data_IF_355387745441
#
_entry.id   IF_355387745441
#
_cell.length_a   1.000
_cell.length_b   1.000
_cell.length_c   1.000
_cell.angle_alpha   90.00
_cell.angle_beta   90.00
_cell.angle_gamma   90.00
#
_symmetry.space_group_name_H-M   'P 1'
#
loop_
_entity.id
_entity.type
_entity.pdbx_description
1 polymer ?
#
# COMPACT_ATOMS: atom_id res chain seq x y z
N UNK A 1 -11.84 15.42 -10.80
CA UNK A 1 -10.85 15.68 -10.19
C UNK A 1 -9.25 15.82 -10.88
N UNK A 2 -8.19 16.78 -10.66
CA UNK A 2 -7.06 16.84 -11.03
C UNK A 2 -6.25 15.89 -10.47
N UNK A 3 -5.05 15.80 -10.95
CA UNK A 3 -4.45 14.54 -10.54
C UNK A 3 -3.80 15.01 -9.14
N UNK A 4 -3.31 16.52 -9.43
CA UNK A 4 -3.09 17.08 -7.55
C UNK A 4 -3.89 16.80 -6.83
N UNK A 5 -4.96 17.37 -6.72
CA UNK A 5 -5.95 16.51 -6.00
C UNK A 5 -5.69 15.52 -5.36
N UNK A 6 -5.91 14.44 -6.58
CA UNK A 6 -6.31 12.86 -6.21
C UNK A 6 -4.46 12.46 -5.47
N UNK A 7 -3.76 13.01 -6.38
CA UNK A 7 -2.34 12.44 -5.44
C UNK A 7 -2.41 13.06 -3.67
N UNK A 8 -2.99 14.01 -3.33
CA UNK A 8 -3.51 14.94 -2.39
C UNK A 8 -4.10 13.85 -1.10
N UNK A 9 -5.03 13.53 -1.94
CA UNK A 9 -6.11 12.69 -0.85
C UNK A 9 -5.52 11.66 -0.77
N UNK A 10 -4.83 10.77 -1.72
CA UNK A 10 -4.10 9.51 -1.92
C UNK A 10 -2.84 9.50 -0.48
N UNK A 11 -2.61 10.64 -0.20
CA UNK A 11 -1.58 10.76 0.62
C UNK A 11 -2.20 11.21 2.10
N UNK A 12 -2.94 11.62 2.20
CA UNK A 12 -4.03 11.92 3.21
C UNK A 12 -4.37 10.64 4.25
N UNK A 13 -4.65 9.82 2.70
CA UNK A 13 -5.67 8.18 3.32
C UNK A 13 -3.97 7.50 4.11
N UNK A 14 -2.76 8.00 3.04
CA UNK A 14 -2.00 6.81 3.82
C UNK A 14 -1.62 6.95 4.82
N UNK A 15 -1.74 8.41 5.25
CA UNK A 15 -1.17 9.05 6.70
C UNK A 15 -2.08 8.55 7.79
N UNK A 16 -3.15 8.70 7.44
CA UNK A 16 -4.60 8.14 8.37
C UNK A 16 -4.24 6.58 8.69
N UNK A 17 -4.02 5.82 7.73
CA UNK A 17 -4.14 4.41 7.98
C UNK A 17 -2.62 4.02 8.81
N UNK A 18 -1.53 4.60 8.72
CA UNK A 18 -0.29 4.66 9.21
C UNK A 18 -0.88 4.94 10.65
N UNK A 19 -1.43 5.96 10.67
CA UNK A 19 -1.24 6.64 12.03
C UNK A 19 -2.23 5.59 13.00
N UNK A 20 -3.46 5.26 12.57
CA UNK A 20 -4.56 4.10 13.00
C UNK A 20 -3.65 2.85 13.19
N UNK A 21 -2.62 2.44 12.69
CA UNK A 21 -1.43 0.95 12.66
C UNK A 21 -0.87 1.45 13.78
N UNK A 22 -0.37 2.89 14.07
CA UNK A 22 0.68 3.10 15.20
C UNK A 22 0.48 2.74 16.47
N UNK A 23 -0.86 2.99 16.41
CA UNK A 23 -1.99 2.69 17.85
C UNK A 23 -2.40 1.48 18.16
N UNK A 24 -1.86 0.42 17.23
CA UNK A 24 -2.23 -1.27 17.45
C UNK A 24 -1.30 -2.04 18.12
N UNK A 25 -1.41 -2.95 18.86
CA UNK A 25 -1.00 -3.90 20.08
C UNK A 25 0.56 -4.32 18.57
N UNK A 26 1.74 -4.60 19.42
CA UNK A 26 2.63 -4.99 18.27
C UNK A 26 2.55 -6.08 17.58
N UNK A 27 2.18 -7.08 18.19
CA UNK A 27 1.42 -8.03 17.05
C UNK A 27 0.76 -7.89 16.57
N UNK A 28 -0.43 -7.21 16.20
CA UNK A 28 -1.40 -7.01 15.03
C UNK A 28 -0.57 -6.00 14.49
N UNK A 29 0.55 -5.16 14.79
CA UNK A 29 1.41 -4.76 13.14
C UNK A 29 1.88 -5.62 13.00
N UNK A 30 2.29 -6.52 13.56
CA UNK A 30 3.44 -7.49 12.45
C UNK A 30 2.36 -8.41 11.85
N UNK A 31 1.44 -8.85 12.09
CA UNK A 31 0.35 -9.28 11.28
C UNK A 31 -0.32 -8.94 10.07
N UNK A 32 -0.12 -7.80 10.45
CA UNK A 32 -0.88 -6.87 9.24
C UNK A 32 0.29 -6.45 8.33
N UNK A 33 1.05 -6.15 8.70
CA UNK A 33 2.87 -6.61 7.89
C UNK A 33 2.57 -7.78 6.82
N UNK A 34 2.74 -8.77 7.47
CA UNK A 34 2.67 -9.92 7.14
C UNK A 34 1.61 -10.56 6.29
N UNK A 35 0.30 -10.00 6.29
CA UNK A 35 -0.93 -9.42 5.67
C UNK A 35 -1.12 -8.92 4.73
N UNK A 36 0.08 -7.80 4.58
CA UNK A 36 -0.24 -6.73 3.47
C UNK A 36 1.33 -7.07 2.38
N UNK A 37 2.20 -7.52 3.04
CA UNK A 37 3.11 -8.11 1.78
C UNK A 37 2.84 -9.57 1.24
N UNK A 38 1.51 -10.66 1.82
CA UNK A 38 1.05 -11.77 1.09
C UNK A 38 0.09 -11.37 0.03
N UNK A 39 -0.58 -10.23 0.23
CA UNK A 39 -0.96 -9.09 -0.73
C UNK A 39 -0.45 -8.99 -1.92
N UNK A 40 0.77 -8.45 -1.46
CA UNK A 40 1.11 -7.66 -2.76
C UNK A 40 2.07 -8.79 -3.72
N UNK A 41 2.22 -9.94 -2.71
CA UNK A 41 1.98 -11.11 -3.68
C UNK A 41 1.77 -11.67 -4.64
N UNK A 42 0.45 -11.44 -4.05
CA UNK A 42 -0.50 -12.04 -5.02
C UNK A 42 -1.33 -11.25 -5.93
N UNK A 43 -1.15 -9.83 -5.38
CA UNK A 43 -1.44 -8.91 -6.59
C UNK A 43 0.10 -8.74 -7.75
N UNK A 44 1.25 -9.20 -7.71
CA UNK A 44 2.74 -8.97 -8.41
C UNK A 44 2.30 -10.71 -9.55
N UNK A 45 1.35 -11.20 -8.96
CA UNK A 45 1.48 -12.85 -9.85
C UNK A 45 -0.06 -12.03 -10.63
N UNK A 46 -0.90 -11.52 -10.70
CA UNK A 46 -1.74 -10.68 -11.31
C UNK A 46 -1.90 -10.19 -12.80
N UNK A 47 -1.77 -11.03 -13.40
CA UNK A 47 -1.62 -11.00 -15.46
C UNK A 47 -2.66 -9.73 -15.71
N UNK A 48 -2.52 -8.29 -15.73
CA UNK A 48 -3.55 -7.33 -16.40
C UNK A 48 -3.08 -7.63 -18.06
N UNK A 49 -4.10 -7.69 -18.67
CA UNK A 49 -4.26 -7.54 -19.99
C UNK A 49 -3.72 -6.66 -21.12
N UNK A 50 -4.23 -5.25 -20.39
CA UNK A 50 -4.37 -4.18 -21.07
C UNK A 50 -2.91 -3.40 -20.74
N UNK A 51 -2.14 -2.67 -21.51
CA UNK A 51 -0.74 -2.13 -21.40
C UNK A 51 -1.52 -0.63 -20.49
N UNK A 52 -2.35 0.13 -20.85
CA UNK A 52 -2.06 1.28 -19.76
C UNK A 52 -2.83 0.61 -18.31
N UNK A 53 -3.30 -0.66 -18.11
CA UNK A 53 -3.75 -1.09 -16.75
C UNK A 53 -2.16 -1.74 -16.22
N UNK A 54 -1.16 -2.21 -17.05
CA UNK A 54 0.21 -2.34 -16.82
C UNK A 54 0.70 -1.27 -15.94
N UNK A 55 0.84 -0.24 -16.57
CA UNK A 55 1.59 0.75 -16.13
C UNK A 55 0.93 1.19 -14.93
N UNK A 56 -0.89 1.44 -14.95
CA UNK A 56 -1.26 2.27 -13.36
C UNK A 56 -0.93 0.85 -12.21
N UNK A 57 -0.65 -0.79 -12.68
CA UNK A 57 -0.72 -1.54 -11.75
C UNK A 57 0.75 -1.76 -11.29
N UNK A 58 1.93 -1.31 -12.07
CA UNK A 58 3.01 -1.27 -11.70
C UNK A 58 3.19 0.04 -10.54
N UNK A 59 2.45 1.14 -11.06
CA UNK A 59 2.47 2.46 -10.20
C UNK A 59 2.34 2.18 -8.90
N UNK A 60 0.63 1.26 -9.01
CA UNK A 60 0.00 0.25 -7.80
C UNK A 60 0.69 -0.17 -6.64
N UNK A 61 1.53 -1.37 -6.90
CA UNK A 61 2.60 -2.54 -6.71
C UNK A 61 3.69 -1.27 -6.20
N UNK A 62 4.66 -0.51 -6.83
CA UNK A 62 5.80 0.33 -5.90
C UNK A 62 5.33 1.50 -4.79
N UNK A 63 3.63 1.85 -5.21
CA UNK A 63 2.88 2.57 -3.94
C UNK A 63 3.06 2.08 -2.67
N UNK A 64 2.28 0.71 -3.06
CA UNK A 64 1.88 -0.59 -1.38
C UNK A 64 3.00 -0.82 -1.03
N UNK A 65 3.98 -1.30 -2.03
CA UNK A 65 5.62 -1.62 -1.49
C UNK A 65 6.72 -0.80 -0.55
N UNK A 66 6.00 0.54 -0.85
CA UNK A 66 6.88 1.89 -0.15
C UNK A 66 6.04 1.81 1.35
N UNK A 67 4.23 1.13 1.49
CA UNK A 67 3.86 1.50 2.85
C UNK A 67 4.28 0.05 3.10
N UNK A 68 4.32 -1.09 2.78
CA UNK A 68 4.73 -2.10 3.67
C UNK A 68 6.14 -1.32 3.93
N UNK A 69 7.31 -0.93 3.32
CA UNK A 69 8.20 -0.53 4.36
C UNK A 69 7.95 0.30 5.21
N UNK A 70 6.83 0.89 5.44
CA UNK A 70 6.72 1.91 6.56
C UNK A 70 6.12 1.23 7.65
N UNK A 71 5.64 0.10 6.90
CA UNK A 71 4.92 -0.53 8.52
C UNK A 71 5.60 -1.65 8.86
N UNK A 72 6.73 -2.32 8.69
CA UNK A 72 7.56 -3.31 9.00
C UNK A 72 8.67 -2.32 9.83
N UNK A 73 8.87 -1.15 9.54
CA UNK A 73 9.90 0.08 10.32
C UNK A 73 8.74 0.43 11.67
N UNK A 74 6.94 -0.34 11.70
CA UNK A 74 6.79 0.24 13.21
C UNK A 74 6.15 -1.41 13.73
N UNK A 75 6.47 -2.27 13.21
CA UNK A 75 6.53 -3.67 13.81
C UNK A 75 8.04 -3.82 14.62
#
# INVERSE_FOLDING_TARGET
MNVQTLSGVLHAQELLFVSLIRVLPLETRQALADEFDRQIQLAETSRLEAPHDREAHDAFLAHVRKLLIRLESMA
#
